data_IF_372269304130
#
_entry.id   IF_372269304130
#
_cell.length_a   1.000
_cell.length_b   1.000
_cell.length_c   1.000
_cell.angle_alpha   90.00
_cell.angle_beta   90.00
_cell.angle_gamma   90.00
#
_symmetry.space_group_name_H-M   'P 1'
#
loop_
_entity.id
_entity.type
_entity.pdbx_description
1 polymer ?
#
# COMPACT_ATOMS: atom_id res chain seq x y z
N UNK A 1 2.91 -6.60 27.38
CA UNK A 1 3.68 -6.91 28.80
C UNK A 1 4.80 -8.27 28.10
N UNK A 2 6.21 -7.72 28.31
CA UNK A 2 7.24 -9.07 28.20
C UNK A 2 7.28 -10.05 29.34
N UNK A 3 6.91 -11.05 29.27
CA UNK A 3 7.07 -12.06 30.35
C UNK A 3 8.16 -12.10 31.20
N UNK A 4 8.31 -11.92 32.43
CA UNK A 4 9.19 -12.47 33.44
C UNK A 4 9.71 -13.34 33.10
N UNK A 5 11.21 -13.25 32.99
CA UNK A 5 11.84 -14.07 32.52
C UNK A 5 12.22 -15.15 31.50
N UNK A 6 11.71 -14.15 30.35
CA UNK A 6 12.44 -14.73 29.11
C UNK A 6 14.08 -14.14 28.86
N UNK A 7 15.05 -15.38 28.78
CA UNK A 7 16.55 -14.62 28.98
C UNK A 7 16.50 -15.03 26.90
N UNK A 8 15.83 -13.52 26.55
CA UNK A 8 16.43 -13.68 24.95
C UNK A 8 18.01 -12.65 24.99
N UNK A 9 18.82 -13.76 23.94
CA UNK A 9 19.84 -12.88 23.74
C UNK A 9 19.92 -11.33 23.72
N UNK A 10 18.68 -10.71 22.70
CA UNK A 10 18.64 -9.75 22.36
C UNK A 10 18.70 -8.72 23.23
N UNK A 11 18.33 -9.51 25.02
CA UNK A 11 18.18 -8.06 26.27
C UNK A 11 19.64 -8.18 26.70
N UNK A 12 20.68 -9.19 26.07
CA UNK A 12 21.87 -8.79 26.89
C UNK A 12 22.63 -8.06 26.01
N UNK A 13 22.40 -7.96 24.49
CA UNK A 13 23.08 -7.00 23.80
C UNK A 13 22.80 -6.11 23.78
N UNK A 14 21.20 -5.54 23.98
CA UNK A 14 20.46 -4.47 23.69
C UNK A 14 20.06 -4.09 22.57
N UNK A 15 20.44 -5.18 21.09
CA UNK A 15 20.36 -5.09 19.68
C UNK A 15 19.05 -5.79 19.54
N UNK A 16 18.43 -5.71 18.83
CA UNK A 16 17.30 -6.00 17.82
C UNK A 16 17.98 -6.19 16.55
N UNK A 17 17.81 -7.14 15.76
CA UNK A 17 18.38 -7.54 14.53
C UNK A 17 17.16 -7.89 13.72
N UNK A 18 16.99 -6.97 12.54
CA UNK A 18 15.54 -6.98 11.54
C UNK A 18 16.34 -7.61 9.98
N UNK A 19 16.16 -8.51 9.84
CA UNK A 19 17.74 -8.75 8.55
C UNK A 19 16.81 -8.44 7.22
N UNK A 20 15.47 -8.80 7.31
CA UNK A 20 14.90 -8.46 6.30
C UNK A 20 14.08 -6.92 5.79
N UNK A 21 14.51 -5.93 6.84
CA UNK A 21 13.58 -4.95 6.86
C UNK A 21 14.66 -3.63 6.37
N UNK A 22 14.70 -3.09 5.16
CA UNK A 22 15.50 -2.14 4.23
C UNK A 22 15.42 -0.68 5.37
N UNK A 23 16.74 -0.33 5.42
CA UNK A 23 17.42 0.87 6.23
C UNK A 23 16.83 1.96 5.71
N UNK A 24 16.26 2.22 5.00
CA UNK A 24 15.67 3.62 4.14
C UNK A 24 14.06 3.56 4.86
N UNK A 25 13.43 2.37 4.95
CA UNK A 25 12.15 2.32 5.16
C UNK A 25 12.22 1.98 7.24
N UNK A 26 13.15 1.92 7.77
CA UNK A 26 13.28 1.54 9.22
C UNK A 26 13.67 3.21 9.32
N UNK A 27 14.26 3.56 8.94
CA UNK A 27 14.77 5.22 9.71
C UNK A 27 13.69 6.18 9.12
N UNK A 28 12.63 5.71 8.01
CA UNK A 28 11.39 6.36 7.84
C UNK A 28 10.23 6.12 8.77
N UNK A 29 10.16 4.84 9.53
CA UNK A 29 9.17 4.47 10.30
C UNK A 29 9.76 4.77 11.52
N UNK A 30 11.05 5.21 12.45
CA UNK A 30 11.44 5.82 13.61
C UNK A 30 11.33 7.43 13.01
N UNK A 31 11.41 8.09 12.36
CA UNK A 31 10.97 9.27 11.76
C UNK A 31 9.52 9.41 12.26
N UNK A 32 8.84 8.61 11.70
CA UNK A 32 7.01 8.34 11.66
C UNK A 32 6.83 8.01 13.72
N UNK A 33 7.69 7.44 14.01
CA UNK A 33 7.16 6.93 15.34
C UNK A 33 7.46 8.35 16.32
N UNK A 34 8.51 8.92 16.33
CA UNK A 34 8.72 10.59 16.76
C UNK A 34 7.72 11.83 16.46
N UNK A 35 7.26 11.72 15.39
CA UNK A 35 6.55 12.76 14.42
C UNK A 35 5.02 12.38 13.88
N UNK A 36 4.46 11.40 14.23
CA UNK A 36 3.15 11.01 13.89
C UNK A 36 3.08 11.09 12.27
N UNK A 37 3.98 11.20 11.13
CA UNK A 37 4.33 11.60 10.00
C UNK A 37 4.72 11.08 9.03
N UNK A 38 4.74 10.17 8.06
CA UNK A 38 5.79 9.99 6.85
C UNK A 38 5.38 11.57 5.91
N UNK A 39 7.25 11.50 5.86
CA UNK A 39 7.56 12.57 5.01
C UNK A 39 7.40 12.35 3.25
N UNK A 40 6.61 12.16 2.81
CA UNK A 40 6.57 12.23 1.26
C UNK A 40 7.05 13.43 0.66
N UNK A 41 7.67 13.50 -0.20
CA UNK A 41 7.98 14.49 -0.99
C UNK A 41 7.39 14.12 -3.05
N UNK A 42 5.74 15.03 -2.44
CA UNK A 42 5.04 14.79 -3.80
C UNK A 42 5.87 15.54 -4.85
N UNK A 43 6.38 14.38 -5.52
CA UNK A 43 7.26 14.81 -6.94
C UNK A 43 6.88 14.48 -7.62
N UNK A 44 7.55 15.51 -8.88
CA UNK A 44 7.20 15.54 -10.69
C UNK A 44 7.93 14.29 -11.46
N UNK A 45 8.59 14.23 -11.21
CA UNK A 45 9.85 13.68 -12.05
C UNK A 45 9.38 11.73 -11.82
N UNK A 46 9.39 10.98 -12.88
CA UNK A 46 9.09 9.65 -12.66
C UNK A 46 9.81 8.77 -11.84
N UNK A 47 11.16 8.87 -12.14
CA UNK A 47 12.30 8.70 -10.78
C UNK A 47 12.27 8.39 -9.64
N UNK A 48 11.61 10.27 -8.96
CA UNK A 48 11.42 10.16 -8.04
C UNK A 48 10.06 9.42 -7.38
N UNK A 49 8.76 9.54 -8.03
CA UNK A 49 7.83 9.02 -7.73
C UNK A 49 7.98 7.51 -7.39
N UNK A 50 8.57 6.43 -8.37
CA UNK A 50 9.45 4.85 -8.42
C UNK A 50 9.99 5.03 -7.56
N UNK A 51 10.73 5.79 -6.59
CA UNK A 51 11.64 5.52 -5.25
C UNK A 51 10.99 6.17 -4.29
N UNK A 52 9.78 7.00 -4.54
CA UNK A 52 8.94 6.98 -3.22
C UNK A 52 7.53 5.88 -3.10
N UNK A 53 7.30 5.28 -4.06
CA UNK A 53 6.24 4.17 -4.30
C UNK A 53 7.03 3.15 -3.97
N UNK A 54 8.40 2.85 -4.07
CA UNK A 54 9.21 1.58 -3.63
C UNK A 54 9.64 1.68 -2.02
N UNK A 55 9.53 2.97 -1.44
CA UNK A 55 9.91 3.50 0.17
C UNK A 55 8.76 3.34 1.07
N UNK A 56 7.23 3.66 0.39
CA UNK A 56 6.26 3.54 0.78
C UNK A 56 5.38 1.55 0.87
N UNK A 57 6.05 1.05 -0.79
CA UNK A 57 5.55 -0.34 -0.16
C UNK A 57 6.70 -0.73 0.87
N UNK A 58 7.77 0.20 0.69
CA UNK A 58 8.66 -1.40 2.03
C UNK A 58 8.63 -1.25 3.44
N UNK A 59 7.45 0.23 3.83
CA UNK A 59 7.08 0.76 4.82
C UNK A 59 5.67 -0.10 5.46
N UNK A 60 4.81 -0.39 4.33
CA UNK A 60 3.69 -1.08 4.56
C UNK A 60 3.88 -2.79 4.90
N UNK A 61 5.28 -2.99 4.26
CA UNK A 61 5.76 -4.51 4.70
C UNK A 61 5.98 -4.24 5.98
N UNK A 62 6.60 -3.31 6.77
CA UNK A 62 7.89 -3.35 7.60
C UNK A 62 6.30 -2.90 8.55
N UNK A 63 4.84 -2.32 8.56
CA UNK A 63 4.16 -2.34 9.19
C UNK A 63 3.31 -3.56 9.05
N UNK A 64 2.96 -4.29 8.44
CA UNK A 64 2.42 -6.08 8.46
C UNK A 64 3.21 -6.50 9.25
N UNK A 65 4.55 -6.59 9.01
CA UNK A 65 5.74 -7.35 9.95
C UNK A 65 5.72 -6.94 11.42
N UNK A 66 5.59 -5.43 11.63
CA UNK A 66 5.01 -4.63 13.17
C UNK A 66 3.82 -4.92 13.59
N UNK A 67 2.93 -5.49 12.87
CA UNK A 67 1.47 -5.21 13.54
C UNK A 67 1.08 -4.14 13.78
N UNK A 68 1.77 -3.58 12.96
CA UNK A 68 1.47 -1.49 13.43
C UNK A 68 0.34 -1.30 12.39
N UNK A 69 -1.00 -1.63 12.85
CA UNK A 69 -2.38 -0.42 11.92
C UNK A 69 -1.96 0.73 11.79
N UNK A 70 -1.50 1.30 13.17
CA UNK A 70 -1.48 3.36 12.91
C UNK A 70 -0.30 3.58 11.77
N UNK A 71 0.53 2.68 11.39
CA UNK A 71 1.73 3.29 10.18
C UNK A 71 0.85 2.37 9.02
N UNK A 72 0.43 1.10 8.94
CA UNK A 72 -0.08 0.52 7.85
C UNK A 72 -1.33 1.99 7.14
N UNK A 73 -1.94 2.26 8.15
CA UNK A 73 -3.11 3.38 7.68
C UNK A 73 -2.90 4.62 7.00
N UNK A 74 -1.46 5.16 7.35
CA UNK A 74 -1.03 6.17 7.48
C UNK A 74 -0.09 6.35 5.61
N UNK A 75 0.72 4.70 5.78
CA UNK A 75 1.06 4.76 4.58
C UNK A 75 0.15 4.50 3.56
N UNK A 76 -0.98 4.20 3.71
CA UNK A 76 -2.23 4.10 2.46
C UNK A 76 -2.85 5.49 2.48
N UNK A 77 -3.09 6.07 3.25
CA UNK A 77 -3.30 7.68 3.22
C UNK A 77 -2.44 8.06 2.29
N UNK A 78 -1.21 7.90 2.69
CA UNK A 78 0.08 8.92 1.72
C UNK A 78 0.41 8.82 0.22
N UNK A 79 0.10 7.22 0.10
CA UNK A 79 -0.29 6.64 -1.23
C UNK A 79 -1.37 7.08 -1.63
N UNK A 80 -2.50 7.28 -1.12
CA UNK A 80 -3.67 7.54 -1.76
C UNK A 80 -3.56 9.16 -2.54
N UNK A 81 -3.01 9.94 -1.18
CA UNK A 81 -2.66 11.46 -1.50
C UNK A 81 -1.64 11.61 -2.78
N UNK A 82 -0.65 10.76 -3.21
CA UNK A 82 0.34 10.52 -3.64
C UNK A 82 -0.51 10.21 -5.43
N UNK A 83 -1.24 9.46 -5.50
CA UNK A 83 -2.23 8.87 -6.72
C UNK A 83 -3.15 9.73 -6.92
N UNK A 84 -3.86 10.74 -6.16
CA UNK A 84 -4.61 11.73 -6.14
C UNK A 84 -3.97 12.97 -7.22
N UNK A 85 -2.52 13.03 -7.15
CA UNK A 85 -1.66 14.08 -7.39
C UNK A 85 -0.57 13.10 -9.28
N UNK A 86 -0.49 12.06 -8.89
CA UNK A 86 0.35 11.62 -10.71
C UNK A 86 -0.34 9.89 -10.62
N UNK A 87 0.04 8.97 -11.23
CA UNK A 87 -0.59 7.95 -11.44
C UNK A 87 0.24 7.03 -10.41
N UNK A 88 0.16 5.83 -10.27
CA UNK A 88 1.03 4.53 -9.95
C UNK A 88 1.91 3.67 -11.00
N UNK A 89 2.92 3.07 -10.85
CA UNK A 89 3.16 2.17 -11.94
C UNK A 89 2.82 1.01 -12.00
N UNK A 90 3.01 0.29 -12.70
CA UNK A 90 2.34 -1.22 -13.19
C UNK A 90 2.99 -2.55 -12.23
N UNK A 91 4.83 -1.90 -12.14
CA UNK A 91 5.25 -2.84 -11.53
C UNK A 91 5.35 -2.65 -9.88
N UNK A 92 4.37 -1.98 -9.18
CA UNK A 92 4.08 -2.12 -8.05
C UNK A 92 2.87 -3.12 -7.89
N UNK A 93 2.03 -3.40 -8.72
CA UNK A 93 0.73 -4.31 -8.58
C UNK A 93 1.52 -5.85 -8.95
N UNK A 94 2.30 -5.71 -9.68
CA UNK A 94 3.28 -7.57 -9.57
C UNK A 94 3.95 -7.36 -8.35
N UNK A 95 4.81 -6.42 -7.74
CA UNK A 95 5.26 -6.53 -6.21
C UNK A 95 4.06 -6.67 -5.42
N UNK A 96 3.42 -6.12 -5.37
CA UNK A 96 2.11 -6.24 -4.36
C UNK A 96 1.58 -7.71 -3.91
N UNK A 97 1.30 -8.15 -5.24
CA UNK A 97 0.19 -9.31 -5.18
C UNK A 97 2.06 -10.94 -5.21
N UNK A 98 2.81 -10.61 -4.85
CA UNK A 98 4.26 -11.18 -4.78
C UNK A 98 4.39 -11.20 -3.06
N UNK A 99 3.69 -10.01 -2.47
CA UNK A 99 4.40 -9.66 -1.18
C UNK A 99 3.11 -9.79 0.02
N UNK A 100 2.18 -9.70 -0.56
CA UNK A 100 0.98 -9.21 0.12
C UNK A 100 -0.51 -9.99 -0.41
N UNK A 101 -1.52 -10.78 0.30
CA UNK A 101 -2.77 -11.46 0.16
C UNK A 101 -3.36 -10.82 -1.00
N UNK A 102 -4.03 -11.50 -1.53
CA UNK A 102 -4.38 -10.61 -2.93
C UNK A 102 -6.07 -9.83 -2.16
N UNK A 103 -6.52 -10.26 -0.84
CA UNK A 103 -7.31 -9.74 -0.29
C UNK A 103 -6.81 -8.95 0.90
N UNK A 104 -5.70 -8.80 0.93
CA UNK A 104 -5.30 -7.96 1.71
C UNK A 104 -5.70 -5.84 1.23
N UNK A 105 -5.48 -4.85 2.25
CA UNK A 105 -6.31 -3.41 1.86
C UNK A 105 -5.39 -3.16 1.10
N UNK A 106 -4.10 -3.11 1.09
CA UNK A 106 -3.40 -2.07 -0.07
C UNK A 106 -3.69 -2.68 -1.50
N UNK A 107 -3.49 -4.45 -1.50
CA UNK A 107 -3.85 -4.97 -3.45
C UNK A 107 -5.24 -4.54 -3.49
N UNK A 108 -6.28 -4.67 -2.61
CA UNK A 108 -7.65 -4.02 -2.87
C UNK A 108 -7.88 -2.57 -3.32
N UNK A 109 -6.95 -1.81 -2.79
CA UNK A 109 -6.84 -0.53 -3.25
C UNK A 109 -6.16 -0.53 -4.57
N UNK A 110 -4.87 -0.98 -4.71
CA UNK A 110 -4.86 -0.66 -6.32
C UNK A 110 -5.44 -1.61 -7.22
N UNK A 111 -6.67 -2.54 -6.51
CA UNK A 111 -7.51 -3.28 -7.76
C UNK A 111 -8.59 -1.95 -8.17
N UNK A 112 -9.34 -0.87 -6.95
CA UNK A 112 -10.35 -0.03 -7.26
C UNK A 112 -9.36 0.98 -7.95
N UNK A 113 -8.39 1.56 -7.80
CA UNK A 113 -7.50 2.46 -8.63
C UNK A 113 -7.43 2.09 -10.08
N UNK A 114 -6.80 0.76 -10.62
CA UNK A 114 -6.89 0.29 -11.91
C UNK A 114 -8.24 -0.13 -12.26
N UNK A 115 -9.40 -0.16 -11.72
CA UNK A 115 -11.31 0.13 -11.66
C UNK A 115 -11.48 1.38 -12.62
N UNK A 116 -10.84 2.23 -12.02
CA UNK A 116 -10.74 3.80 -12.06
C UNK A 116 -9.53 4.69 -13.11
N UNK A 117 -8.89 3.34 -14.24
CA UNK A 117 -8.32 3.75 -15.11
C UNK A 117 -7.01 5.05 -14.29
N UNK A 118 -6.69 4.76 -13.21
CA UNK A 118 -5.38 5.56 -12.54
C UNK A 118 -3.91 4.86 -12.73
N UNK A 119 -3.88 4.34 -13.47
CA UNK A 119 -2.90 3.43 -14.35
C UNK A 119 -2.42 4.38 -15.56
N UNK A 120 -1.27 4.63 -15.37
CA UNK A 120 -0.55 5.15 -16.62
C UNK A 120 0.36 4.30 -17.20
N UNK A 121 -0.38 3.30 -17.85
CA UNK A 121 0.31 2.58 -19.35
C UNK A 121 -0.80 1.62 -20.13
N UNK A 122 -0.49 1.20 -21.14
CA UNK A 122 -1.55 0.97 -22.00
C UNK A 122 -1.32 -0.74 -21.49
N UNK A 123 -2.38 -1.78 -21.70
CA UNK A 123 -2.69 -2.83 -20.69
C UNK A 123 -1.69 -3.93 -21.59
N UNK A 124 -0.99 -3.66 -22.86
CA UNK A 124 -0.13 -4.66 -23.19
C UNK A 124 1.19 -5.13 -22.32
N UNK A 125 2.25 -3.81 -21.59
CA UNK A 125 2.71 -4.15 -21.23
C UNK A 125 2.61 -4.94 -19.23
N UNK A 126 1.26 -5.60 -19.23
CA UNK A 126 0.98 -6.31 -18.28
C UNK A 126 1.05 -7.79 -18.36
N UNK A 127 1.71 -8.45 -19.47
CA UNK A 127 2.41 -9.96 -19.95
C UNK A 127 3.28 -10.41 -19.74
N UNK A 128 3.93 -9.69 -18.76
CA UNK A 128 5.67 -10.13 -18.63
C UNK A 128 6.18 -10.84 -16.64
N UNK A 129 4.54 -10.41 -16.02
CA UNK A 129 5.47 -10.84 -14.72
C UNK A 129 4.58 -11.82 -14.06
N UNK A 130 4.92 -12.77 -13.44
CA UNK A 130 3.81 -14.11 -12.72
C UNK A 130 2.03 -13.93 -12.06
N UNK A 131 1.83 -14.85 -11.71
CA UNK A 131 0.30 -15.39 -11.75
C UNK A 131 -0.59 -13.79 -11.13
N UNK A 132 -0.68 -12.69 -12.13
CA UNK A 132 -1.36 -11.46 -11.43
C UNK A 132 -2.82 -12.18 -11.70
N UNK A 133 -3.07 -13.14 -12.58
CA UNK A 133 -4.16 -13.46 -13.29
C UNK A 133 -5.44 -13.05 -12.29
N UNK A 134 -5.47 -13.56 -11.19
CA UNK A 134 -6.34 -13.21 -10.24
C UNK A 134 -6.77 -11.56 -9.80
N UNK A 135 -5.67 -10.94 -9.62
CA UNK A 135 -5.86 -9.47 -9.28
C UNK A 135 -6.17 -9.03 -10.68
N UNK A 136 -6.13 -9.00 -11.89
CA UNK A 136 -6.75 -8.33 -13.37
C UNK A 136 -8.16 -8.96 -13.79
N UNK A 137 -8.58 -10.30 -12.89
CA UNK A 137 -9.82 -10.78 -12.73
C UNK A 137 -10.75 -10.00 -11.72
N UNK A 138 -10.20 -9.32 -11.35
CA UNK A 138 -10.87 -8.92 -9.59
C UNK A 138 -11.38 -7.49 -10.67
N UNK A 139 -10.53 -7.07 -11.06
CA UNK A 139 -10.16 -5.58 -11.32
C UNK A 139 -11.21 -5.64 -12.95
N UNK A 140 -11.50 -6.57 -13.50
CA UNK A 140 -12.21 -7.06 -14.76
C UNK A 140 -13.46 -6.97 -14.25
N UNK A 141 -13.78 -7.90 -13.08
CA UNK A 141 -15.79 -7.74 -12.74
C UNK A 141 -15.65 -6.26 -11.63
N UNK A 142 -15.06 -5.24 -11.24
CA UNK A 142 -14.73 -4.30 -11.06
C UNK A 142 -15.77 -3.17 -12.14
N UNK A 143 -14.84 -3.11 -13.32
CA UNK A 143 -14.85 -2.24 -14.10
C UNK A 143 -16.56 -2.88 -15.16
N UNK A 144 -16.81 -3.99 -14.79
CA UNK A 144 -18.13 -4.45 -15.25
C UNK A 144 -19.13 -3.92 -14.20
N UNK A 145 -18.83 -4.10 -12.72
CA UNK A 145 -19.97 -3.19 -12.44
C UNK A 145 -20.23 -1.61 -12.00
N UNK A 146 -18.88 -1.18 -12.39
CA UNK A 146 -19.13 0.46 -12.22
C UNK A 146 -19.76 0.69 -14.22
N UNK A 147 -19.97 -0.17 -15.02
CA UNK A 147 -20.45 -0.20 -16.24
C UNK A 147 -22.09 -0.20 -16.09
N UNK A 148 -22.42 -1.33 -15.50
CA UNK A 148 -23.95 -1.76 -15.08
C UNK A 148 -24.43 -0.90 -13.79
N UNK A 149 -23.84 0.40 -12.92
CA UNK A 149 -24.57 1.17 -12.27
C UNK A 149 -24.29 2.41 -12.96
N UNK A 150 -23.32 2.77 -14.47
CA UNK A 150 -23.14 3.81 -14.84
C UNK A 150 -22.57 4.69 -14.81
N UNK A 151 -21.78 4.09 -13.25
CA UNK A 151 -20.81 5.38 -12.62
C UNK A 151 -18.88 5.10 -13.73
N UNK A 152 -19.22 4.27 -14.49
CA UNK A 152 -18.04 4.45 -15.48
C UNK A 152 -18.31 5.83 -16.88
N UNK A 153 -19.77 6.17 -16.73
CA UNK A 153 -19.58 7.32 -17.47
C UNK A 153 -19.84 8.79 -17.10
N UNK A 154 -18.92 8.90 -15.15
CA UNK A 154 -19.25 10.08 -14.25
C UNK A 154 -18.05 10.25 -14.24
N UNK A 155 -16.89 9.28 -14.29
CA UNK A 155 -15.77 10.24 -13.96
C UNK A 155 -15.59 10.46 -12.87
N UNK A 156 -16.19 10.03 -11.48
CA UNK A 156 -16.36 10.04 -10.59
C UNK A 156 -14.77 9.99 -9.34
N UNK A 157 -14.26 10.45 -8.96
CA UNK A 157 -12.95 10.29 -8.21
C UNK A 157 -13.34 8.97 -7.10
N UNK A 158 -12.06 8.00 -7.55
CA UNK A 158 -12.26 6.98 -6.24
C UNK A 158 -12.78 7.50 -5.00
N UNK A 159 -12.15 8.07 -4.45
CA UNK A 159 -11.93 8.24 -2.88
C UNK A 159 -13.05 9.91 -3.08
N UNK A 160 -13.76 9.94 -3.89
CA UNK A 160 -15.24 10.59 -3.65
C UNK A 160 -16.34 9.32 -3.47
N UNK A 161 -15.96 8.13 -4.16
CA UNK A 161 -17.57 7.23 -4.03
C UNK A 161 -17.08 6.43 -2.98
N UNK A 162 -15.46 6.28 -2.89
CA UNK A 162 -15.18 4.83 -1.16
C UNK A 162 -14.56 5.95 -0.57
N UNK A 163 -15.04 6.16 0.59
CA UNK A 163 -14.08 6.14 1.49
C UNK A 163 -12.58 5.59 1.87
N UNK A 164 -11.61 6.25 1.97
CA UNK A 164 -9.99 5.47 2.21
C UNK A 164 -10.50 4.82 3.36
N UNK A 165 -11.26 4.89 3.97
CA UNK A 165 -11.07 3.77 5.33
C UNK A 165 -11.65 2.59 4.96
N UNK A 166 -12.15 2.57 3.62
CA UNK A 166 -12.07 0.79 3.55
C UNK A 166 -11.00 -0.14 3.22
N UNK A 167 -9.62 0.70 3.17
CA UNK A 167 -8.50 0.26 2.47
C UNK A 167 -7.89 0.01 4.05
N UNK A 168 -8.57 0.88 5.27
CA UNK A 168 -7.97 0.82 6.47
C UNK A 168 -7.89 -0.41 7.14
N UNK A 169 -6.87 -0.74 8.26
CA UNK A 169 -6.99 -1.82 9.33
C UNK A 169 -7.26 -1.31 10.31
N UNK A 170 -8.74 -2.04 10.90
CA UNK A 170 -9.41 -1.27 12.34
C UNK A 170 -9.48 -2.47 13.01
N UNK A 171 -9.24 -2.55 14.19
CA UNK A 171 -8.58 -3.81 15.41
C UNK A 171 -10.84 -3.62 15.91
N UNK A 172 -11.26 -2.63 15.72
CA UNK A 172 -12.64 -2.87 16.17
C UNK A 172 -13.54 -3.41 15.63
N UNK A 173 -13.05 -2.54 14.20
CA UNK A 173 -14.23 -2.75 12.77
C UNK A 173 -14.81 -1.18 12.86
N UNK A 174 -14.44 -0.64 13.37
CA UNK A 174 -14.84 1.12 13.62
C UNK A 174 -13.79 1.93 12.51
N UNK A 175 -15.01 2.01 11.53
CA UNK A 175 -14.24 3.21 10.36
C UNK A 175 -13.66 4.14 11.54
N UNK A 176 -12.31 4.43 11.26
CA UNK A 176 -12.32 6.02 10.55
C UNK A 176 -13.69 6.92 10.28
#
# INVERSE_FOLDING_TARGET
>A
MLRPGANFRENNDNEIKLPDCDSEAFSSYVAFLYTGKIFSQFTKSEDELAREEGMLFSLLKLADFLQDDLLHNCVIDTFVAQVKQNYFTCKLITRACEAFPIHSPFVRLLQALCVQNKLDMPFDDVRSAHDTSEFWFLVAQGKEKEWETGRARRRVDAFEVEDVCAYHIHEDGKRC
#
